data_IF_061300975306
#
_entry.id   IF_061300975306
#
_cell.length_a   1.000
_cell.length_b   1.000
_cell.length_c   1.000
_cell.angle_alpha   90.00
_cell.angle_beta   90.00
_cell.angle_gamma   90.00
#
_symmetry.space_group_name_H-M   'P 1'
#
loop_
_entity.id
_entity.type
_entity.pdbx_description
1 polymer ?
#
# COMPACT_ATOMS: atom_id res chain seq x y z
N UNK A 1 20.78 61.99 -9.64
CA UNK A 1 20.71 61.22 -10.30
C UNK A 1 20.57 59.97 -9.90
N UNK A 2 19.59 59.10 -9.78
CA UNK A 2 19.13 58.07 -9.52
C UNK A 2 19.55 56.84 -10.12
N UNK A 3 20.59 56.10 -9.45
CA UNK A 3 20.97 54.64 -9.90
C UNK A 3 20.21 53.30 -9.07
N UNK A 4 19.38 52.83 -9.55
CA UNK A 4 18.24 52.20 -8.92
C UNK A 4 19.21 50.75 -9.38
N UNK A 5 18.49 50.19 -8.30
CA UNK A 5 18.67 48.41 -7.48
C UNK A 5 18.30 47.65 -8.64
N UNK A 6 19.05 46.49 -9.39
CA UNK A 6 18.85 45.39 -9.69
C UNK A 6 19.39 43.93 -9.10
N UNK A 7 18.09 43.94 -7.89
CA UNK A 7 18.24 42.60 -6.88
C UNK A 7 17.61 41.68 -8.25
N UNK A 8 18.00 40.91 -9.24
CA UNK A 8 17.46 39.79 -10.05
C UNK A 8 17.48 38.60 -8.87
N UNK A 9 15.92 38.28 -8.47
CA UNK A 9 15.76 37.67 -7.57
C UNK A 9 15.71 35.67 -8.29
N UNK A 10 16.94 35.10 -7.71
CA UNK A 10 17.10 33.54 -7.58
C UNK A 10 15.72 33.24 -7.65
N UNK A 11 15.34 32.38 -8.97
CA UNK A 11 14.21 31.67 -8.89
C UNK A 11 14.46 30.31 -7.98
N UNK A 12 13.61 30.30 -6.71
CA UNK A 12 13.79 29.22 -6.08
C UNK A 12 13.94 27.73 -6.96
N UNK A 13 15.38 27.36 -7.19
CA UNK A 13 15.51 25.87 -7.28
C UNK A 13 14.57 24.77 -7.11
N UNK A 14 13.54 24.02 -7.66
CA UNK A 14 12.93 23.11 -7.32
C UNK A 14 13.44 21.93 -6.52
N UNK A 15 13.83 21.85 -5.83
CA UNK A 15 14.68 21.04 -5.02
C UNK A 15 14.21 19.49 -5.65
N UNK A 16 14.59 18.56 -6.74
CA UNK A 16 13.78 17.70 -6.64
C UNK A 16 13.45 16.58 -6.17
N UNK A 17 12.25 16.21 -5.71
CA UNK A 17 11.97 15.58 -4.61
C UNK A 17 12.43 14.51 -4.40
N UNK A 18 12.98 14.24 -3.77
CA UNK A 18 14.18 12.81 -3.65
C UNK A 18 13.31 11.46 -4.11
N UNK A 19 13.61 10.85 -5.15
CA UNK A 19 12.86 9.44 -5.32
C UNK A 19 12.49 9.14 -4.03
N UNK A 20 11.32 8.20 -3.73
CA UNK A 20 10.36 7.70 -2.50
C UNK A 20 11.31 6.59 -3.28
N UNK A 21 12.09 5.47 -2.14
CA UNK A 21 12.63 4.29 -2.33
C UNK A 21 11.75 3.58 -1.22
N UNK A 22 11.82 1.56 -1.67
CA UNK A 22 11.27 1.05 -0.69
C UNK A 22 11.95 1.62 0.53
N UNK A 23 13.00 1.60 1.25
CA UNK A 23 13.37 2.05 2.17
C UNK A 23 12.98 3.05 3.13
N UNK A 24 13.11 3.91 1.80
CA UNK A 24 12.47 5.29 2.71
C UNK A 24 10.98 5.62 2.94
N UNK A 25 10.21 4.75 2.15
CA UNK A 25 8.94 4.70 2.22
C UNK A 25 8.16 4.93 2.95
N UNK A 26 8.56 4.70 4.87
CA UNK A 26 8.07 4.93 5.55
C UNK A 26 7.97 6.04 5.86
N UNK A 27 8.92 7.16 6.00
CA UNK A 27 9.56 7.68 6.50
C UNK A 27 8.54 9.00 6.01
N UNK A 28 8.48 8.67 4.46
CA UNK A 28 7.73 9.47 3.10
C UNK A 28 6.13 9.51 3.41
N UNK A 29 6.00 8.40 4.26
CA UNK A 29 4.42 8.40 4.36
C UNK A 29 4.12 9.17 5.89
N UNK A 30 5.29 9.76 6.75
CA UNK A 30 4.88 10.28 8.19
C UNK A 30 4.09 11.47 7.47
N UNK A 31 4.42 11.92 6.24
CA UNK A 31 3.87 13.74 5.87
C UNK A 31 3.32 13.22 4.15
N UNK A 32 2.14 12.95 4.07
CA UNK A 32 1.48 13.15 2.71
C UNK A 32 1.30 14.03 2.26
N UNK A 33 1.50 14.74 1.21
CA UNK A 33 1.04 15.69 0.08
C UNK A 33 0.92 15.43 -1.27
N UNK A 34 0.29 16.40 -1.87
CA UNK A 34 -0.05 15.74 -3.58
C UNK A 34 1.41 15.45 -4.22
N UNK A 35 2.56 15.70 -3.96
CA UNK A 35 3.68 15.45 -4.71
C UNK A 35 4.21 14.01 -3.72
N UNK A 36 4.31 14.26 -2.55
CA UNK A 36 5.05 12.70 -1.87
C UNK A 36 3.56 11.66 -1.87
N UNK A 37 2.60 12.03 -2.13
CA UNK A 37 1.72 10.42 -2.70
C UNK A 37 1.65 10.29 -3.64
N UNK A 38 2.40 11.40 -5.35
CA UNK A 38 2.75 10.75 -6.87
C UNK A 38 4.22 9.76 -6.36
N UNK A 39 5.29 10.54 -5.63
CA UNK A 39 6.30 9.50 -5.62
C UNK A 39 6.37 8.03 -4.96
N UNK A 40 5.30 7.86 -3.77
CA UNK A 40 4.73 6.97 -2.69
C UNK A 40 4.24 6.06 -3.83
N UNK A 41 3.05 6.18 -4.52
CA UNK A 41 2.61 5.56 -5.43
C UNK A 41 3.65 4.68 -6.90
N UNK A 42 4.25 5.81 -6.69
CA UNK A 42 5.41 5.57 -8.03
C UNK A 42 6.38 4.47 -7.51
N UNK A 43 6.61 4.11 -6.15
CA UNK A 43 7.98 3.50 -5.38
C UNK A 43 6.97 2.04 -5.43
N UNK A 44 5.52 1.97 -4.92
CA UNK A 44 4.73 0.81 -4.84
C UNK A 44 4.40 -0.11 -6.54
N UNK A 45 4.74 0.69 -7.31
CA UNK A 45 4.28 0.49 -9.25
C UNK A 45 5.35 -0.30 -9.50
N UNK A 46 6.52 0.29 -8.85
CA UNK A 46 7.95 -0.33 -9.13
C UNK A 46 8.40 -1.47 -8.18
N UNK A 47 8.09 -1.57 -7.24
CA UNK A 47 8.22 -2.65 -6.24
C UNK A 47 7.65 -2.80 -5.25
N UNK A 48 5.89 -3.33 -5.56
CA UNK A 48 4.71 -3.55 -4.46
C UNK A 48 5.22 -4.56 -3.41
N UNK A 49 5.97 -5.75 -3.83
CA UNK A 49 6.73 -6.81 -3.06
C UNK A 49 7.17 -6.42 -2.00
N UNK A 50 8.72 -5.37 -2.26
CA UNK A 50 9.56 -5.27 -1.52
C UNK A 50 8.84 -3.54 -0.44
N UNK A 51 7.82 -2.91 -1.25
CA UNK A 51 7.35 -1.81 -0.29
C UNK A 51 6.38 -2.54 0.71
N UNK A 52 5.91 -4.03 0.32
CA UNK A 52 4.88 -4.60 1.32
C UNK A 52 5.73 -4.95 2.91
N UNK A 53 6.76 -5.79 2.39
CA UNK A 53 7.78 -6.31 3.16
C UNK A 53 8.25 -4.87 4.22
N UNK A 54 8.67 -4.15 3.47
CA UNK A 54 9.17 -2.86 4.58
C UNK A 54 7.97 -2.37 5.36
N UNK A 55 7.08 -2.02 5.37
CA UNK A 55 6.00 -1.52 5.66
C UNK A 55 5.63 -2.74 6.35
N UNK A 56 5.79 -3.98 6.99
CA UNK A 56 5.27 -5.82 7.24
C UNK A 56 6.25 -5.34 8.78
N UNK A 57 7.67 -5.17 7.99
CA UNK A 57 9.02 -5.28 8.81
C UNK A 57 9.33 -3.97 9.27
N UNK A 58 8.75 -2.97 9.24
CA UNK A 58 9.11 -1.65 9.87
C UNK A 58 8.32 -0.78 10.80
N UNK A 59 8.90 -0.44 11.49
CA UNK A 59 8.75 0.54 12.89
C UNK A 59 7.32 1.57 12.35
N UNK A 60 6.32 1.74 12.51
CA UNK A 60 5.29 2.34 11.94
C UNK A 60 4.20 2.30 10.59
N UNK A 61 5.06 0.91 9.87
CA UNK A 61 4.46 0.60 8.25
C UNK A 61 2.99 0.61 8.61
N UNK A 62 2.59 0.39 9.75
CA UNK A 62 0.57 0.00 9.37
C UNK A 62 0.58 1.37 9.34
N UNK A 63 0.92 2.29 10.23
CA UNK A 63 0.30 3.67 10.16
C UNK A 63 0.65 4.52 8.58
N UNK A 64 2.02 4.24 8.00
CA UNK A 64 2.47 4.40 6.68
C UNK A 64 1.31 3.88 6.24
N UNK A 65 0.70 2.46 6.06
CA UNK A 65 -0.22 2.19 5.04
C UNK A 65 -0.97 2.53 4.56
N UNK A 66 -1.63 2.49 5.95
CA UNK A 66 -3.00 3.25 6.25
C UNK A 66 -3.09 4.85 5.67
N UNK A 67 -2.17 5.83 6.06
CA UNK A 67 -1.88 7.26 5.75
C UNK A 67 -1.90 7.23 4.25
N UNK A 68 -1.00 5.98 3.87
CA UNK A 68 -1.33 6.09 2.01
C UNK A 68 -2.25 5.26 1.21
N UNK A 69 -3.30 4.32 1.72
CA UNK A 69 -4.55 4.32 1.15
C UNK A 69 -4.95 5.11 1.13
N UNK A 70 -5.65 5.59 2.55
CA UNK A 70 -6.82 6.75 3.24
C UNK A 70 -6.19 7.98 2.00
N UNK A 71 -5.50 8.29 1.49
CA UNK A 71 -4.48 9.94 0.76
C UNK A 71 -4.99 9.05 -0.76
N UNK A 72 -4.52 7.92 -1.17
CA UNK A 72 -4.59 7.63 -2.36
C UNK A 72 -6.64 7.17 -2.64
N UNK A 73 -7.57 7.13 -1.68
CA UNK A 73 -8.65 6.59 -1.59
C UNK A 73 -9.32 8.84 -1.83
N UNK A 74 -8.53 9.22 -1.04
CA UNK A 74 -9.15 10.52 -0.87
C UNK A 74 -9.29 12.00 -2.31
N UNK A 75 -7.73 11.16 -3.21
CA UNK A 75 -7.54 11.74 -4.33
C UNK A 75 -8.15 10.93 -5.48
N UNK A 76 -8.79 10.38 -5.26
CA UNK A 76 -9.59 9.54 -6.34
C UNK A 76 -8.83 8.45 -7.04
N UNK A 77 -7.80 8.45 -6.06
CA UNK A 77 -6.93 7.32 -7.03
C UNK A 77 -7.08 6.16 -6.07
N UNK A 78 -8.64 5.20 -6.52
CA UNK A 78 -8.58 4.21 -5.98
C UNK A 78 -8.34 3.05 -6.21
N UNK A 79 -8.53 3.26 -8.09
CA UNK A 79 -8.66 2.46 -9.23
C UNK A 79 -6.86 1.93 -9.35
N UNK A 80 -5.77 3.01 -9.06
CA UNK A 80 -4.66 2.54 -9.36
C UNK A 80 -4.25 2.08 -8.03
N UNK A 81 -4.49 2.10 -6.59
CA UNK A 81 -4.69 1.54 -5.40
C UNK A 81 -4.92 -0.21 -5.55
N UNK A 82 -5.85 -0.05 -6.30
CA UNK A 82 -6.60 -1.49 -6.42
C UNK A 82 -5.82 -2.32 -7.53
N UNK A 83 -4.89 -1.78 -8.61
CA UNK A 83 -4.54 -2.25 -9.22
C UNK A 83 -2.49 -2.74 -8.58
N UNK A 84 -2.46 -1.81 -8.09
CA UNK A 84 -1.28 -2.29 -6.74
C UNK A 84 -1.55 -3.69 -6.31
N UNK A 85 -2.52 -3.51 -5.40
CA UNK A 85 -2.86 -4.67 -4.68
C UNK A 85 -3.04 -5.79 -5.46
N UNK A 86 -3.87 -5.74 -6.73
CA UNK A 86 -4.04 -7.30 -7.39
C UNK A 86 -2.62 -6.96 -8.26
N UNK A 87 -1.91 -6.87 -8.18
CA UNK A 87 -0.24 -7.27 -8.44
C UNK A 87 0.40 -7.66 -7.08
N UNK A 88 -0.03 -7.20 -6.46
CA UNK A 88 0.35 -8.19 -4.78
C UNK A 88 0.02 -9.03 -4.52
N UNK A 89 -1.01 -9.77 -4.85
CA UNK A 89 -1.79 -10.77 -4.74
C UNK A 89 -2.01 -11.73 -6.18
N UNK A 90 -1.34 -11.68 -7.01
CA UNK A 90 -2.05 -12.70 -7.76
C UNK A 90 -0.51 -13.83 -8.57
N UNK A 91 0.48 -13.77 -7.69
CA UNK A 91 1.46 -14.44 -8.01
C UNK A 91 1.31 -15.58 -6.65
N UNK A 92 0.35 -16.44 -7.04
CA UNK A 92 -0.33 -17.71 -5.97
C UNK A 92 1.09 -18.41 -5.53
N UNK A 93 1.96 -18.91 -6.96
CA UNK A 93 3.51 -19.42 -5.85
C UNK A 93 4.08 -19.00 -5.70
N UNK A 94 4.15 -17.13 -5.40
CA UNK A 94 5.08 -16.98 -5.18
C UNK A 94 4.59 -16.60 -3.50
N UNK A 95 3.58 -16.54 -3.30
CA UNK A 95 2.63 -16.03 -1.73
C UNK A 95 2.60 -17.45 -0.98
N UNK A 96 2.62 -18.82 -2.02
CA UNK A 96 2.64 -20.37 -1.22
C UNK A 96 3.76 -20.55 -1.16
N UNK A 97 5.27 -19.78 -1.75
CA UNK A 97 6.46 -20.10 -1.05
C UNK A 97 6.76 -19.77 0.12
N UNK A 98 7.21 -21.23 0.96
CA UNK A 98 7.66 -21.58 2.25
C UNK A 98 9.61 -21.09 2.56
N UNK A 99 9.55 -20.34 3.89
CA UNK A 99 11.19 -20.14 4.01
C UNK A 99 11.25 -20.78 5.46
N UNK A 100 12.80 -21.40 5.76
CA UNK A 100 12.55 -22.24 6.93
C UNK A 100 13.79 -21.16 7.79
N UNK A 101 13.39 -20.72 8.47
CA UNK A 101 13.89 -19.78 9.08
C UNK A 101 13.63 -19.62 11.13
N UNK A 102 15.02 -19.54 11.84
CA UNK A 102 14.95 -19.80 13.11
C UNK A 102 14.02 -21.03 13.88
N UNK A 103 13.95 -22.15 12.96
CA UNK A 103 13.13 -23.60 13.39
C UNK A 103 11.77 -23.31 13.25
N UNK A 104 11.53 -21.85 12.60
CA UNK A 104 9.57 -22.63 12.20
C UNK A 104 9.98 -22.29 10.16
N UNK A 105 8.52 -22.51 10.06
CA UNK A 105 8.14 -22.32 8.51
C UNK A 105 7.37 -21.28 8.70
N UNK A 106 7.78 -20.14 7.70
CA UNK A 106 7.27 -18.62 7.27
C UNK A 106 6.70 -18.77 5.74
N UNK A 107 5.83 -17.59 5.64
CA UNK A 107 5.34 -17.59 4.79
C UNK A 107 5.48 -16.37 4.41
N UNK A 108 6.87 -15.68 4.03
CA UNK A 108 7.18 -14.28 4.13
C UNK A 108 6.13 -13.33 2.74
N UNK A 109 6.04 -13.80 1.88
CA UNK A 109 4.75 -12.96 0.64
C UNK A 109 3.56 -12.94 1.09
N UNK A 110 2.96 -14.09 1.42
CA UNK A 110 1.90 -14.58 1.90
C UNK A 110 1.41 -13.23 3.33
N UNK A 111 2.53 -13.18 3.94
CA UNK A 111 2.16 -12.08 5.27
C UNK A 111 2.38 -10.52 4.69
N UNK A 112 3.66 -10.25 3.89
CA UNK A 112 3.61 -9.25 3.67
C UNK A 112 2.37 -8.15 2.76
N UNK A 113 1.58 -9.44 2.02
CA UNK A 113 0.66 -9.50 1.36
C UNK A 113 -0.65 -9.29 2.19
N UNK A 114 -1.01 -9.94 2.69
CA UNK A 114 -1.99 -10.01 4.38
C UNK A 114 -1.75 -8.95 5.06
N UNK A 115 -0.80 -8.37 5.26
CA UNK A 115 -0.98 -6.85 6.01
C UNK A 115 -0.56 -5.78 5.18
N UNK A 116 -0.39 -5.94 3.73
CA UNK A 116 -0.91 -4.72 2.71
C UNK A 116 -2.52 -4.46 2.56
N UNK A 117 -3.22 -5.66 2.00
CA UNK A 117 -4.47 -6.27 2.18
C UNK A 117 -5.41 -5.75 3.71
N UNK A 118 -5.12 -5.78 4.98
CA UNK A 118 -5.63 -5.21 6.19
C UNK A 118 -5.40 -3.42 6.37
N UNK A 119 -4.22 -3.24 5.52
CA UNK A 119 -4.09 -1.73 5.82
C UNK A 119 -5.02 -0.53 4.94
N UNK A 120 -5.23 -1.52 3.27
CA UNK A 120 -6.44 -1.62 2.21
C UNK A 120 -7.98 -1.90 3.07
N UNK A 121 -8.06 -2.83 3.51
CA UNK A 121 -9.34 -2.88 4.13
C UNK A 121 -9.71 -1.79 5.34
N UNK A 122 -8.83 -1.48 6.09
CA UNK A 122 -9.15 -0.43 6.86
C UNK A 122 -9.66 0.71 6.45
N UNK A 123 -8.46 1.28 5.34
CA UNK A 123 -8.71 2.51 4.70
C UNK A 123 -10.80 2.31 3.66
N UNK A 124 -10.49 1.56 3.59
CA UNK A 124 -11.86 1.51 2.33
C UNK A 124 -13.20 1.26 3.38
N UNK A 125 -13.05 0.91 4.67
CA UNK A 125 -14.17 0.52 5.43
C UNK A 125 -14.51 1.98 5.76
N UNK A 126 -13.37 2.80 5.73
CA UNK A 126 -13.67 4.52 6.34
C UNK A 126 -13.82 5.50 5.15
N UNK A 127 -13.74 4.86 3.70
CA UNK A 127 -13.73 5.22 2.72
C UNK A 127 -14.80 4.91 1.41
N UNK A 128 -16.14 4.27 1.69
CA UNK A 128 -17.35 3.18 1.33
C UNK A 128 -17.10 3.53 -0.15
N UNK A 129 -17.33 4.89 -0.89
CA UNK A 129 -17.52 5.73 -1.96
C UNK A 129 -16.28 5.24 -2.90
N UNK A 130 -15.23 4.89 -2.22
CA UNK A 130 -13.57 4.52 -3.46
C UNK A 130 -14.19 3.12 -3.57
N UNK A 131 -14.73 2.17 -3.12
CA UNK A 131 -14.85 1.00 -3.22
C UNK A 131 -14.88 0.20 -4.80
N UNK A 132 -16.18 1.04 -5.53
CA UNK A 132 -16.20 0.33 -7.34
C UNK A 132 -15.03 1.07 -7.86
N UNK A 133 -14.35 2.07 -7.70
CA UNK A 133 -13.27 2.21 -8.01
C UNK A 133 -12.33 1.50 -8.33
N UNK A 134 -11.68 0.85 -6.97
CA UNK A 134 -10.89 0.09 -6.74
C UNK A 134 -11.52 -1.30 -6.86
N UNK A 135 -11.96 -1.78 -6.73
CA UNK A 135 -12.58 -3.05 -7.46
C UNK A 135 -12.62 -3.20 -8.37
N UNK A 136 -12.70 -2.08 -9.41
CA UNK A 136 -12.29 -1.52 -11.01
C UNK A 136 -10.93 -2.03 -11.21
N UNK A 137 -10.47 -1.21 -10.42
CA UNK A 137 -8.89 -1.39 -10.89
C UNK A 137 -8.26 -2.39 -10.16
N UNK A 138 -8.76 -3.15 -9.20
CA UNK A 138 -8.54 -4.54 -8.63
C UNK A 138 -8.82 -5.58 -9.91
N UNK A 139 -9.75 -5.16 -10.77
CA UNK A 139 -10.21 -6.45 -11.48
C UNK A 139 -11.24 -7.19 -10.98
N UNK A 140 -11.56 -6.78 -9.50
CA UNK A 140 -13.04 -7.77 -8.71
C UNK A 140 -14.35 -7.10 -8.88
N UNK A 141 -15.01 -7.95 -8.97
CA UNK A 141 -16.42 -7.39 -8.77
C UNK A 141 -16.22 -6.88 -6.97
N UNK A 142 -17.10 -5.74 -6.80
CA UNK A 142 -17.44 -4.80 -5.71
C UNK A 142 -18.07 -5.83 -4.74
N UNK A 143 -17.73 -5.29 -3.26
CA UNK A 143 -18.25 -6.05 -2.07
C UNK A 143 -20.16 -6.27 -2.38
N UNK A 144 -20.73 -7.09 -1.85
CA UNK A 144 -22.08 -7.25 -1.55
C UNK A 144 -22.63 -6.00 -0.91
N UNK A 145 -23.71 -5.54 -0.70
CA UNK A 145 -24.42 -4.68 0.61
C UNK A 145 -24.00 -5.22 1.64
N UNK A 146 -23.26 -4.55 2.53
CA UNK A 146 -23.14 -5.26 4.02
C UNK A 146 -21.79 -5.99 4.37
N UNK A 147 -21.41 -6.28 3.12
CA UNK A 147 -20.16 -7.56 3.08
C UNK A 147 -18.90 -6.96 4.11
N UNK A 148 -18.34 -7.68 5.06
CA UNK A 148 -17.34 -7.11 5.30
C UNK A 148 -16.08 -6.96 4.39
N UNK A 149 -15.10 -5.95 4.68
CA UNK A 149 -14.03 -5.57 3.41
C UNK A 149 -13.30 -6.28 3.37
N UNK A 150 -12.83 -6.61 4.62
CA UNK A 150 -11.64 -7.14 4.83
C UNK A 150 -11.68 -8.79 4.15
N UNK A 151 -12.79 -9.79 4.51
CA UNK A 151 -13.57 -10.73 3.98
C UNK A 151 -13.65 -10.69 2.39
N UNK A 152 -14.12 -9.62 2.13
CA UNK A 152 -14.23 -9.64 0.37
C UNK A 152 -12.78 -9.95 -0.03
N UNK A 153 -11.65 -9.03 0.40
CA UNK A 153 -10.63 -8.82 -0.31
C UNK A 153 -9.59 -9.94 0.17
N UNK A 154 -10.28 -11.04 1.16
CA UNK A 154 -9.58 -12.68 1.28
C UNK A 154 -9.78 -13.38 0.66
N UNK A 155 -11.20 -13.25 -0.01
CA UNK A 155 -11.58 -14.13 -1.06
C UNK A 155 -10.78 -14.32 -2.24
N UNK A 156 -10.28 -13.52 -2.35
CA UNK A 156 -9.26 -13.08 -3.78
C UNK A 156 -7.91 -14.31 -3.82
N UNK A 157 -7.58 -14.28 -2.39
CA UNK A 157 -6.47 -15.66 -1.81
C UNK A 157 -6.98 -17.12 -1.53
N UNK A 158 -8.32 -17.09 -1.80
CA UNK A 158 -9.13 -18.83 -1.81
C UNK A 158 -8.42 -19.82 -2.59
N UNK A 159 -7.17 -19.32 -3.15
CA UNK A 159 -6.81 -20.84 -3.99
C UNK A 159 -5.53 -20.89 -3.28
N UNK A 160 -4.81 -20.22 -2.02
CA UNK A 160 -3.92 -20.40 -0.92
C UNK A 160 -3.60 -21.55 -0.20
N UNK A 161 -2.49 -22.57 -0.49
CA UNK A 161 -2.69 -23.38 0.27
C UNK A 161 -2.67 -23.20 1.77
N UNK A 162 -3.37 -23.88 2.69
CA UNK A 162 -3.79 -24.11 4.42
C UNK A 162 -2.71 -23.09 5.19
N UNK A 163 -1.64 -23.46 4.93
CA UNK A 163 -0.47 -22.66 6.13
C UNK A 163 -0.24 -20.84 5.27
N UNK A 164 -0.21 -20.99 4.14
CA UNK A 164 0.26 -19.61 3.29
C UNK A 164 -0.87 -19.03 3.65
N UNK A 165 -2.30 -19.61 3.34
CA UNK A 165 -3.61 -18.45 3.63
C UNK A 165 -3.40 -18.31 5.67
N UNK A 166 -3.32 -19.06 6.18
CA UNK A 166 -3.07 -18.85 7.36
C UNK A 166 -2.47 -17.57 8.16
N UNK A 167 -1.16 -17.96 7.97
CA UNK A 167 -0.09 -16.52 8.03
C UNK A 167 -0.65 -15.07 6.93
N UNK A 168 -1.33 -15.22 5.42
CA UNK A 168 -2.10 -14.25 4.93
C UNK A 168 -3.31 -13.62 6.17
N UNK A 169 -4.10 -14.63 6.31
CA UNK A 169 -5.39 -13.63 7.14
C UNK A 169 -4.52 -13.40 8.22
N UNK A 170 -3.83 -13.77 9.60
CA UNK A 170 -3.19 -13.02 10.10
C UNK A 170 -2.58 -12.02 10.17
N UNK A 171 -2.03 -11.59 9.06
CA UNK A 171 -1.15 -10.32 8.62
C UNK A 171 -2.15 -9.26 8.28
N UNK A 172 -3.05 -9.65 7.59
CA UNK A 172 -4.34 -8.92 7.31
C UNK A 172 -5.05 -8.36 8.59
N UNK A 173 -4.97 -9.62 9.69
CA UNK A 173 -5.57 -8.77 10.81
C UNK A 173 -5.03 -8.32 11.27
N UNK A 174 -4.03 -7.96 11.38
CA UNK A 174 -2.27 -7.43 12.28
C UNK A 174 -2.50 -5.60 11.27
N UNK A 175 -2.78 -5.56 9.93
CA UNK A 175 -2.58 -4.21 9.19
C UNK A 175 -4.16 -3.55 9.38
N UNK A 176 -5.33 -4.50 9.68
CA UNK A 176 -6.57 -3.50 10.09
C UNK A 176 -6.80 -3.19 10.94
N UNK A 177 -5.89 -3.08 12.17
CA UNK A 177 -6.17 -2.83 13.89
C UNK A 177 -5.96 -1.27 13.42
N UNK A 178 -6.64 -0.63 14.13
CA UNK A 178 -6.99 1.10 14.47
C UNK A 178 -6.04 1.44 15.19
#
# INVERSE_FOLDING_TARGET
>A
MLTACDSSPETPETTPSAAVTTESFIAAAARIDATSLLALSGAVDADPSGVANQLQSGLGGRRALQAYAAAMLENGEGGRLGRQWATLTADVPALSASEQKDGGVWHPRAEDAGFFTGGIAAALSQNPKALPDFAQGAGVAPPAPGQDVAEWLSARVDALPRPARAAFDQALHAGAVR
#
